data_IF_497373738412
#
_entry.id   IF_497373738412
#
_cell.length_a   1.000
_cell.length_b   1.000
_cell.length_c   1.000
_cell.angle_alpha   90.00
_cell.angle_beta   90.00
_cell.angle_gamma   90.00
#
_symmetry.space_group_name_H-M   'P 1'
#
loop_
_entity.id
_entity.type
_entity.pdbx_description
1 polymer ?
#
# COMPACT_ATOMS: atom_id res chain seq x y z
N UNK A 1 -10.69 -0.04 26.91
CA UNK A 1 -10.89 -1.28 26.51
C UNK A 1 -10.76 -0.82 24.82
N UNK A 2 -9.56 -0.70 24.30
CA UNK A 2 -9.49 -0.38 22.75
C UNK A 2 -10.11 -1.12 21.32
N UNK A 3 -11.42 -0.74 21.43
CA UNK A 3 -11.55 -2.05 20.38
C UNK A 3 -10.89 -1.21 19.27
N UNK A 4 -9.37 -1.09 18.80
CA UNK A 4 -9.14 -1.14 17.40
C UNK A 4 -9.25 -2.37 16.48
N UNK A 5 -10.41 -2.73 16.05
CA UNK A 5 -10.29 -3.80 14.88
C UNK A 5 -10.25 -2.66 13.67
N UNK A 6 -8.93 -2.88 13.26
CA UNK A 6 -8.84 -3.00 12.03
C UNK A 6 -9.74 -2.58 11.11
N UNK A 7 -9.87 -1.76 10.80
CA UNK A 7 -11.09 -1.39 9.83
C UNK A 7 -10.36 -1.04 8.77
N UNK A 8 -8.94 -0.68 8.43
CA UNK A 8 -8.34 -0.36 7.55
C UNK A 8 -7.84 -1.55 6.85
N UNK A 9 -7.91 -3.01 6.90
CA UNK A 9 -7.83 -3.89 6.15
C UNK A 9 -9.33 -4.43 5.61
N UNK A 10 -10.44 -4.22 5.94
CA UNK A 10 -11.65 -4.60 5.30
C UNK A 10 -11.55 -3.82 4.38
N UNK A 11 -11.11 -2.57 4.40
CA UNK A 11 -11.28 -1.60 3.61
C UNK A 11 -10.37 -1.68 2.15
N UNK A 12 -9.13 -2.31 2.52
CA UNK A 12 -8.46 -2.37 1.04
C UNK A 12 -8.82 -3.33 -0.04
N UNK A 13 -9.29 -4.59 0.42
CA UNK A 13 -9.64 -5.18 -0.74
C UNK A 13 -10.87 -4.74 -1.21
N UNK A 14 -11.87 -3.82 -0.88
CA UNK A 14 -13.28 -3.12 -1.56
C UNK A 14 -12.11 -1.76 -1.75
N UNK A 15 -11.19 -1.20 -1.73
CA UNK A 15 -10.19 0.51 -2.31
C UNK A 15 -9.78 -0.46 -3.46
N UNK A 16 -9.29 -1.60 -3.32
CA UNK A 16 -8.44 -2.14 -4.51
C UNK A 16 -9.87 -2.09 -6.18
N UNK A 17 -10.83 -3.59 -5.39
CA UNK A 17 -12.12 -3.73 -6.30
C UNK A 17 -12.32 -2.33 -7.00
N UNK A 18 -12.84 -1.10 -6.09
CA UNK A 18 -12.87 0.16 -6.44
C UNK A 18 -12.00 1.28 -7.47
N UNK A 19 -10.91 0.65 -7.66
CA UNK A 19 -10.14 1.45 -8.58
C UNK A 19 -9.42 0.18 -9.96
N UNK A 20 -10.39 -0.72 -9.96
CA UNK A 20 -10.09 -1.98 -10.89
C UNK A 20 -9.34 -2.68 -10.59
N UNK A 21 -8.30 -3.24 -9.40
CA UNK A 21 -7.65 -4.19 -8.65
C UNK A 21 -8.10 -5.15 -8.36
N UNK A 22 -8.30 -6.51 -9.06
CA UNK A 22 -8.69 -7.50 -8.94
C UNK A 22 -7.99 -8.85 -8.20
N UNK A 23 -6.57 -8.70 -8.81
CA UNK A 23 -5.93 -10.06 -9.20
C UNK A 23 -4.88 -9.96 -7.62
N UNK A 24 -5.07 -9.07 -6.63
CA UNK A 24 -4.29 -9.03 -5.58
C UNK A 24 -4.73 -9.54 -4.14
N UNK A 25 -3.83 -10.09 -3.45
CA UNK A 25 -4.28 -10.84 -2.05
C UNK A 25 -3.62 -9.72 -1.61
N UNK A 26 -4.73 -9.03 -0.12
CA UNK A 26 -3.92 -7.99 0.60
C UNK A 26 -3.72 -8.85 1.99
N UNK A 27 -2.33 -8.47 2.74
CA UNK A 27 -2.10 -9.01 4.36
C UNK A 27 -1.43 -8.02 4.93
N UNK A 28 -2.05 -7.03 6.10
CA UNK A 28 -1.30 -6.45 6.94
C UNK A 28 0.23 -7.21 7.67
N UNK A 29 0.87 -5.82 8.08
CA UNK A 29 2.10 -6.52 8.48
C UNK A 29 1.87 -6.12 10.02
N UNK A 30 2.77 -6.92 10.81
CA UNK A 30 2.53 -6.43 12.41
C UNK A 30 3.56 -6.70 13.25
N UNK A 31 3.92 -6.24 14.11
CA UNK A 31 4.62 -6.55 14.87
C UNK A 31 4.35 -6.98 16.17
N UNK A 32 5.55 -6.93 17.40
CA UNK A 32 5.48 -7.18 19.01
C UNK A 32 4.12 -6.36 19.07
N UNK A 33 4.43 -5.23 18.95
CA UNK A 33 3.69 -4.11 19.19
C UNK A 33 2.11 -3.84 18.50
N UNK A 34 1.70 -4.32 17.43
CA UNK A 34 0.70 -4.56 16.97
C UNK A 34 0.88 -3.81 15.33
N UNK A 35 -0.28 -3.68 14.46
CA UNK A 35 -0.32 -3.50 13.18
C UNK A 35 0.28 -1.81 13.08
N UNK A 36 1.29 -2.55 11.83
CA UNK A 36 2.16 -1.24 11.47
C UNK A 36 1.56 -0.12 10.11
N UNK A 37 0.42 -0.72 10.46
CA UNK A 37 0.10 0.62 9.36
C UNK A 37 0.32 0.19 7.46
N UNK A 38 0.74 -0.89 7.57
CA UNK A 38 1.43 -1.02 6.11
C UNK A 38 0.40 -2.27 5.63
N UNK A 39 0.17 -2.46 4.51
CA UNK A 39 -0.37 -3.81 3.93
C UNK A 39 0.04 -4.18 2.62
N UNK A 40 0.54 -5.35 2.55
CA UNK A 40 1.09 -6.01 1.64
C UNK A 40 0.20 -6.45 0.32
N UNK A 41 0.35 -6.02 -1.18
CA UNK A 41 -0.61 -6.35 -1.64
C UNK A 41 0.18 -7.88 -2.39
N UNK A 42 0.35 -9.16 -2.40
CA UNK A 42 0.72 -10.09 -3.43
C UNK A 42 -0.21 -10.62 -4.80
N UNK A 43 0.16 -10.22 -5.68
CA UNK A 43 -0.21 -11.12 -7.43
C UNK A 43 0.24 -12.02 -7.86
N UNK A 44 -0.15 -12.57 -8.91
CA UNK A 44 0.62 -13.69 -9.23
C UNK A 44 1.59 -14.00 -9.80
N UNK A 45 2.41 -14.93 -9.08
CA UNK A 45 4.08 -14.82 -9.19
C UNK A 45 4.42 -15.39 -11.44
N UNK A 46 3.36 -14.57 -11.76
CA UNK A 46 3.63 -14.82 -13.57
C UNK A 46 3.95 -13.18 -14.40
N UNK A 47 4.07 -13.48 -15.19
CA UNK A 47 3.93 -11.89 -16.01
C UNK A 47 2.70 -11.69 -15.60
N UNK A 48 1.75 -11.70 -15.83
CA UNK A 48 0.80 -10.82 -15.50
C UNK A 48 0.10 -9.98 -14.12
N UNK A 49 0.99 -11.12 -13.16
CA UNK A 49 0.79 -10.09 -11.64
C UNK A 49 1.41 -9.08 -11.42
N UNK A 50 2.87 -9.64 -12.55
CA UNK A 50 3.96 -8.29 -12.29
C UNK A 50 3.10 -6.75 -13.07
N UNK A 51 2.60 -7.49 -14.06
CA UNK A 51 2.32 -6.22 -14.90
C UNK A 51 0.81 -5.50 -14.01
N UNK A 52 -0.09 -6.02 -13.63
CA UNK A 52 -0.63 -5.78 -12.36
C UNK A 52 -0.08 -5.13 -11.14
N UNK A 53 0.52 -5.63 -10.83
CA UNK A 53 1.77 -4.95 -9.81
C UNK A 53 2.23 -3.51 -9.86
N UNK A 54 2.87 -3.23 -11.59
CA UNK A 54 3.44 -2.19 -11.92
C UNK A 54 2.23 -1.12 -11.61
N UNK A 55 1.19 -1.18 -12.44
CA UNK A 55 -0.54 -0.99 -12.79
C UNK A 55 -0.40 -0.36 -11.59
N UNK A 56 -0.98 -0.85 -10.71
CA UNK A 56 -1.03 -0.25 -9.10
C UNK A 56 0.01 0.62 -8.42
N UNK A 57 0.90 0.16 -8.39
CA UNK A 57 2.02 1.51 -8.31
C UNK A 57 2.29 2.50 -8.87
N UNK A 58 2.15 2.49 -10.55
CA UNK A 58 1.90 3.72 -11.39
C UNK A 58 0.54 4.69 -11.02
N UNK A 59 -1.21 3.60 -10.73
CA UNK A 59 -1.80 4.59 -9.99
C UNK A 59 -1.48 5.34 -9.18
N UNK A 60 -0.50 4.76 -8.00
CA UNK A 60 -0.12 5.77 -7.09
C UNK A 60 0.87 7.02 -6.94
N UNK A 61 1.65 6.74 -8.54
CA UNK A 61 2.48 7.67 -8.38
C UNK A 61 1.80 8.83 -8.52
N UNK A 62 1.17 8.58 -10.19
CA UNK A 62 0.44 9.37 -11.05
C UNK A 62 -0.20 10.52 -9.77
N UNK A 63 -0.26 10.30 -9.04
CA UNK A 63 -0.97 11.69 -7.96
C UNK A 63 0.19 11.75 -6.42
N UNK A 64 1.30 11.53 -7.16
CA UNK A 64 2.60 11.62 -6.13
C UNK A 64 2.20 10.96 -4.90
N UNK A 65 1.53 10.20 -4.51
CA UNK A 65 1.34 9.02 -3.27
C UNK A 65 2.11 7.80 -3.46
N UNK A 66 3.27 7.58 -4.42
CA UNK A 66 4.15 6.65 -4.53
C UNK A 66 5.20 7.13 -3.43
N UNK A 67 6.69 6.03 -3.43
CA UNK A 67 7.32 6.08 -2.51
C UNK A 67 7.82 7.14 -2.63
N UNK A 68 8.22 8.01 -3.16
CA UNK A 68 8.73 9.43 -2.70
C UNK A 68 7.51 10.61 -2.23
N UNK A 69 6.60 10.22 -2.72
CA UNK A 69 5.01 10.62 -1.72
C UNK A 69 5.59 10.33 -0.20
N UNK A 70 5.31 9.02 -0.05
CA UNK A 70 5.34 9.15 1.29
C UNK A 70 6.77 8.99 2.08
N UNK A 71 7.57 9.20 1.40
CA UNK A 71 8.95 9.36 2.02
C UNK A 71 9.24 10.80 2.24
N UNK A 72 8.65 11.93 1.78
CA UNK A 72 8.37 13.34 1.95
C UNK A 72 7.45 13.49 3.41
N UNK A 73 6.89 12.58 3.61
CA UNK A 73 5.58 12.90 4.57
C UNK A 73 6.18 12.23 6.23
N UNK A 74 7.55 11.18 6.03
CA UNK A 74 7.55 10.78 7.04
C UNK A 74 8.41 11.27 7.99
N UNK A 75 8.42 13.19 7.65
CA UNK A 75 9.11 13.80 8.94
C UNK A 75 8.03 14.51 9.66
N UNK A 76 6.66 14.79 8.83
CA UNK A 76 5.68 15.36 9.60
C UNK A 76 4.20 14.18 10.22
N UNK A 77 4.82 12.69 10.13
CA UNK A 77 3.67 12.31 10.72
C UNK A 77 4.46 11.67 12.55
N UNK A 78 5.85 12.48 12.56
CA UNK A 78 5.87 12.69 14.05
C UNK A 78 6.14 13.73 14.81
N UNK A 79 4.86 14.42 14.03
CA UNK A 79 4.49 15.88 14.99
C UNK A 79 2.78 16.48 15.21
N UNK A 80 2.53 16.08 16.29
CA UNK A 80 1.11 16.30 16.67
C UNK A 80 -0.11 16.56 15.69
N UNK A 81 0.29 16.93 14.86
CA UNK A 81 -1.14 16.96 13.69
C UNK A 81 -1.66 16.46 12.41
N UNK A 82 -1.10 15.51 12.69
CA UNK A 82 -1.55 14.26 11.25
C UNK A 82 -2.82 14.33 10.68
N UNK A 83 -3.96 14.70 11.77
CA UNK A 83 -5.57 15.16 11.60
C UNK A 83 -5.63 16.04 10.04
N UNK A 84 -5.11 17.19 10.35
CA UNK A 84 -4.94 18.10 9.59
C UNK A 84 -4.33 18.70 8.24
N UNK A 85 -3.36 17.39 8.02
CA UNK A 85 -2.97 17.19 6.71
C UNK A 85 -3.24 16.10 5.57
N UNK A 86 -3.47 17.63 4.86
CA UNK A 86 -4.29 17.09 3.55
C UNK A 86 -3.74 15.96 2.59
N UNK A 87 -2.28 15.90 2.64
CA UNK A 87 -1.68 14.65 2.18
C UNK A 87 -1.66 13.18 3.11
N UNK A 88 -2.49 13.34 3.90
CA UNK A 88 -2.41 12.11 5.31
C UNK A 88 -4.33 12.31 5.50
N UNK A 89 -4.58 13.08 5.13
CA UNK A 89 -6.22 12.75 5.06
C UNK A 89 -7.21 13.84 4.53
N UNK A 90 -7.82 13.41 3.60
CA UNK A 90 -8.97 14.31 2.45
C UNK A 90 -10.09 14.13 3.53
N UNK A 91 -10.82 15.63 3.55
CA UNK A 91 -12.51 15.82 4.20
C UNK A 91 -13.29 15.26 2.94
N UNK A 92 -13.83 14.26 2.85
CA UNK A 92 -14.99 14.21 2.12
C UNK A 92 -16.19 15.60 2.44
N UNK A 93 -16.36 16.70 1.77
CA UNK A 93 -17.28 17.80 1.88
C UNK A 93 -18.58 17.76 1.40
N UNK A 94 -18.84 16.45 0.80
CA UNK A 94 -20.21 16.22 0.55
C UNK A 94 -20.83 15.27 1.37
N UNK A 95 -20.18 14.46 2.13
CA UNK A 95 -20.57 13.28 3.40
C UNK A 95 -20.15 13.75 5.09
N UNK A 96 -19.23 14.99 5.08
CA UNK A 96 -18.17 15.32 6.36
C UNK A 96 -17.47 13.83 6.83
N UNK A 97 -17.25 12.87 5.82
CA UNK A 97 -16.18 11.74 5.78
C UNK A 97 -14.57 12.26 5.78
N UNK A 98 -13.64 11.78 7.10
CA UNK A 98 -12.68 11.46 6.60
C UNK A 98 -11.96 10.57 6.35
N UNK A 99 -11.73 10.59 5.21
CA UNK A 99 -11.02 9.64 4.72
C UNK A 99 -9.30 9.67 4.04
N UNK A 100 -8.59 8.51 4.77
CA UNK A 100 -7.01 8.80 4.25
C UNK A 100 -6.61 8.15 3.13
N UNK A 101 -5.72 9.10 2.71
CA UNK A 101 -4.81 8.91 2.00
C UNK A 101 -4.43 8.05 1.59
N UNK A 102 -3.89 6.80 0.90
CA UNK A 102 -3.29 5.91 0.62
C UNK A 102 -2.15 6.03 -0.14
N UNK A 103 -1.19 5.62 0.43
CA UNK A 103 0.02 5.29 -0.59
C UNK A 103 0.82 4.04 -0.82
N UNK A 104 1.34 3.94 -1.83
CA UNK A 104 1.51 2.43 -2.35
C UNK A 104 2.68 2.22 -3.70
N UNK A 105 3.44 1.38 -3.80
CA UNK A 105 4.79 1.51 -4.02
C UNK A 105 5.14 -0.09 -4.65
N UNK A 106 5.75 -0.21 -5.61
CA UNK A 106 6.44 -1.80 -5.72
C UNK A 106 7.69 -1.49 -4.92
N UNK A 107 7.36 -2.99 -4.09
CA UNK A 107 8.70 -3.34 -2.67
C UNK A 107 9.57 -3.33 -3.46
N UNK A 108 10.95 -3.39 -2.83
CA UNK A 108 12.41 -3.66 -3.49
C UNK A 108 12.65 -4.61 -2.47
N UNK A 109 13.82 -5.14 -2.94
CA UNK A 109 14.81 -5.84 -1.75
C UNK A 109 14.93 -5.34 -0.21
N UNK A 110 14.82 -4.01 0.04
CA UNK A 110 15.54 -3.37 0.87
C UNK A 110 14.09 -3.10 1.75
N UNK A 111 13.16 -3.43 1.04
CA UNK A 111 11.64 -3.60 2.06
C UNK A 111 11.09 -5.23 2.65
N UNK A 112 12.32 -6.54 1.86
CA UNK A 112 11.42 -7.10 2.34
C UNK A 112 12.22 -7.33 3.78
N UNK A 113 13.50 -6.45 4.55
CA UNK A 113 13.91 -6.68 5.82
C UNK A 113 12.56 -5.87 6.74
N UNK A 114 11.52 -5.66 5.94
CA UNK A 114 10.26 -5.27 6.79
C UNK A 114 8.98 -6.35 7.14
N UNK A 115 9.03 -7.66 6.25
CA UNK A 115 8.46 -8.40 6.02
C UNK A 115 8.57 -9.90 7.15
N UNK A 116 7.40 -10.35 7.79
CA UNK A 116 8.24 -11.58 8.26
C UNK A 116 8.60 -12.80 7.92
N UNK A 117 9.12 -13.37 8.53
CA UNK A 117 10.38 -14.56 7.67
C UNK A 117 9.51 -15.99 6.75
N UNK A 118 8.16 -15.34 7.38
CA UNK A 118 7.42 -17.08 6.71
C UNK A 118 7.22 -16.14 5.06
N UNK A 119 6.95 -15.35 5.14
CA UNK A 119 6.14 -14.15 3.99
C UNK A 119 7.70 -13.93 2.91
N UNK A 120 8.79 -13.84 3.31
CA UNK A 120 10.43 -13.68 2.46
C UNK A 120 10.42 -14.88 1.71
N UNK A 121 10.12 -15.79 2.37
CA UNK A 121 10.20 -17.67 1.51
C UNK A 121 9.23 -17.26 0.59
N UNK A 122 8.01 -16.51 0.11
CA UNK A 122 6.93 -17.05 -0.50
C UNK A 122 6.99 -15.75 -1.66
N UNK A 123 8.24 -14.93 -1.81
CA UNK A 123 8.18 -14.05 -2.72
C UNK A 123 9.14 -14.32 -3.94
N UNK A 124 9.16 -14.04 -5.31
CA UNK A 124 9.44 -13.94 -6.11
C UNK A 124 10.31 -12.48 -6.46
N UNK A 125 11.51 -12.10 -6.84
CA UNK A 125 12.11 -10.95 -6.93
C UNK A 125 12.42 -10.98 -8.52
N UNK A 126 11.75 -10.36 -8.95
CA UNK A 126 12.16 -9.92 -10.81
C UNK A 126 12.78 -8.41 -10.66
N UNK A 127 13.65 -8.61 -12.20
CA UNK A 127 13.76 -7.03 -12.64
C UNK A 127 12.85 -6.56 -13.34
N UNK A 128 12.40 -5.20 -13.10
CA UNK A 128 11.56 -4.34 -14.09
C UNK A 128 11.87 -4.47 -15.38
N UNK A 129 13.22 -4.42 -15.61
CA UNK A 129 14.00 -4.94 -16.97
C UNK A 129 13.40 -6.07 -17.88
N UNK A 130 12.77 -7.44 -17.18
CA UNK A 130 12.32 -8.96 -17.43
C UNK A 130 10.79 -8.78 -17.77
N UNK A 131 10.52 -7.38 -17.80
CA UNK A 131 8.94 -6.63 -18.26
C UNK A 131 9.55 -6.77 -19.32
N UNK A 132 8.50 -7.84 -20.43
CA UNK A 132 8.11 -7.18 -21.93
C UNK A 132 6.65 -7.11 -21.84
N UNK A 133 6.24 -6.14 -22.25
CA UNK A 133 4.90 -5.55 -22.50
C UNK A 133 4.70 -6.21 -24.08
N UNK A 134 2.86 -7.37 -23.46
CA UNK A 134 2.76 -7.28 -24.46
C UNK A 134 2.14 -6.26 -25.72
N UNK A 135 2.87 -6.40 -26.85
CA UNK A 135 2.11 -5.19 -27.45
C UNK A 135 0.87 -5.31 -27.88
#
# INVERSE_FOLDING_TARGET
MSASLDVSLLQLPIFLSGIGFHGGKAKALYSRDGHLGVTLVKFASDQSGLTEAMRLAEYFEKDNHGRNGWARLQPLTLGKDDENNPDLCKFDHRTGEKKRVIYGYLGTVSDLEKVDFDFRKKITIASRLDYKPSK
#
